data_IF_668556529257
#
_entry.id   IF_668556529257
#
_cell.length_a   1.000
_cell.length_b   1.000
_cell.length_c   1.000
_cell.angle_alpha   90.00
_cell.angle_beta   90.00
_cell.angle_gamma   90.00
#
_symmetry.space_group_name_H-M   'P 1'
#
loop_
_entity.id
_entity.type
_entity.pdbx_description
1 polymer ?
#
# COMPACT_ATOMS: atom_id res chain seq x y z
N UNK A 1 5.69 -10.90 10.82
CA UNK A 1 4.47 -11.78 10.81
C UNK A 1 3.38 -10.65 11.21
N UNK A 2 2.59 -10.56 10.24
CA UNK A 2 1.29 -9.98 10.81
C UNK A 2 0.70 -10.05 11.41
N UNK A 3 -0.21 -9.11 12.15
CA UNK A 3 -1.12 -9.32 13.41
C UNK A 3 -2.13 -10.08 12.79
N UNK A 4 -2.85 -10.82 13.64
CA UNK A 4 -3.85 -11.85 13.23
C UNK A 4 -5.66 -10.13 13.89
N UNK A 5 -4.94 -9.61 14.23
CA UNK A 5 -6.03 -8.95 14.94
C UNK A 5 -5.96 -7.36 13.94
N UNK A 6 -6.83 -6.97 13.43
CA UNK A 6 -6.74 -5.74 12.40
C UNK A 6 -8.39 -4.94 12.44
N UNK A 7 -8.55 -3.65 12.53
CA UNK A 7 -9.95 -3.47 12.51
C UNK A 7 -10.64 -3.14 11.42
N UNK A 8 -10.07 -4.11 9.93
CA UNK A 8 -10.71 -3.98 8.79
C UNK A 8 -11.93 -4.78 8.91
N UNK A 9 -12.89 -4.65 7.90
CA UNK A 9 -13.97 -5.29 7.30
C UNK A 9 -14.18 -5.73 5.90
N UNK A 10 -14.00 -6.98 5.73
CA UNK A 10 -14.00 -7.67 4.67
C UNK A 10 -14.65 -6.62 3.67
N UNK A 11 -13.77 -6.41 2.41
CA UNK A 11 -14.73 -5.31 1.38
C UNK A 11 -15.92 -6.72 0.91
N UNK A 12 -16.66 -6.05 0.11
CA UNK A 12 -17.50 -6.84 -1.13
C UNK A 12 -16.30 -7.84 -2.04
N UNK A 13 -17.15 -8.49 -2.42
CA UNK A 13 -16.63 -9.13 -3.81
C UNK A 13 -16.57 -8.05 -4.79
N UNK A 14 -15.44 -7.92 -6.01
CA UNK A 14 -15.16 -6.93 -6.91
C UNK A 14 -15.10 -5.71 -6.02
N UNK A 15 -15.10 -5.31 -4.59
CA UNK A 15 -14.45 -4.17 -3.87
C UNK A 15 -13.30 -3.33 -4.64
N UNK A 16 -13.92 -2.20 -4.17
CA UNK A 16 -12.64 -1.21 -4.71
C UNK A 16 -12.31 -0.18 -3.33
N UNK A 17 -11.09 0.28 -3.52
CA UNK A 17 -10.40 1.22 -2.49
C UNK A 17 -9.00 1.41 -2.86
N UNK A 18 -8.64 2.43 -1.98
CA UNK A 18 -6.72 2.52 -1.61
C UNK A 18 -6.05 1.54 -1.80
N UNK A 19 -4.92 1.43 -2.59
CA UNK A 19 -3.78 0.87 -1.88
C UNK A 19 -2.83 1.26 -1.30
N UNK A 20 -2.52 1.22 0.15
CA UNK A 20 -1.28 1.83 1.25
C UNK A 20 0.05 0.89 1.06
N UNK A 21 0.99 1.41 0.54
CA UNK A 21 2.29 0.86 0.46
C UNK A 21 2.84 1.51 1.79
N UNK A 22 3.58 1.07 2.76
CA UNK A 22 4.86 1.46 3.72
C UNK A 22 5.66 0.65 4.02
N UNK A 23 6.75 1.11 4.70
CA UNK A 23 8.13 0.36 4.93
C UNK A 23 7.61 -0.07 6.58
N UNK A 24 6.59 0.76 7.30
CA UNK A 24 6.38 0.21 8.63
C UNK A 24 5.34 0.04 8.75
N UNK A 25 5.63 -1.98 9.25
CA UNK A 25 4.64 -2.22 9.48
C UNK A 25 3.81 -1.95 10.78
N UNK A 26 4.23 -1.16 11.66
CA UNK A 26 3.14 -0.14 13.17
C UNK A 26 2.59 0.58 12.18
N UNK A 27 2.78 1.47 10.68
CA UNK A 27 2.20 2.31 10.55
C UNK A 27 0.62 1.25 9.57
N UNK A 28 1.64 1.27 8.95
CA UNK A 28 0.63 -0.24 8.32
C UNK A 28 -1.26 -1.11 9.37
N UNK A 29 -0.46 -1.27 10.05
CA UNK A 29 -1.33 -1.80 11.74
C UNK A 29 -2.04 -1.05 12.11
N UNK A 30 -2.05 0.21 12.51
CA UNK A 30 -2.75 1.53 13.07
C UNK A 30 -3.20 1.83 11.96
N UNK A 31 -2.77 2.11 10.22
CA UNK A 31 -4.03 2.39 9.93
C UNK A 31 -5.40 1.68 9.33
N UNK A 32 -5.40 0.60 9.80
CA UNK A 32 -6.09 -0.62 9.62
C UNK A 32 -6.89 -0.49 10.93
N UNK A 33 -6.51 -0.31 11.53
CA UNK A 33 -7.46 0.14 13.58
C UNK A 33 -8.20 1.66 13.61
N UNK A 34 -8.36 1.96 12.38
CA UNK A 34 -9.01 3.65 12.07
C UNK A 34 -10.55 3.31 12.43
N UNK A 35 -10.83 4.15 12.79
CA UNK A 35 -12.78 4.59 12.75
C UNK A 35 -13.20 5.02 12.24
N UNK A 36 -12.25 5.98 11.02
CA UNK A 36 -12.78 6.82 9.60
C UNK A 36 -12.78 5.73 8.65
N UNK A 37 -14.18 5.50 7.76
CA UNK A 37 -14.51 4.75 6.65
C UNK A 37 -13.45 5.18 5.69
N UNK A 38 -12.33 4.55 5.12
CA UNK A 38 -11.77 4.29 4.00
C UNK A 38 -11.60 3.00 3.79
N UNK A 39 -12.33 2.72 2.55
CA UNK A 39 -12.01 1.33 1.70
C UNK A 39 -10.59 1.08 1.66
N UNK A 40 -9.80 -0.02 1.88
CA UNK A 40 -8.58 -0.46 1.60
C UNK A 40 -8.91 -1.85 0.30
N UNK A 41 -7.97 -1.54 -0.48
CA UNK A 41 -8.26 -2.82 -1.36
C UNK A 41 -7.19 -3.30 -1.08
N UNK A 42 -5.81 -2.84 -0.67
CA UNK A 42 -4.49 -3.33 -0.77
C UNK A 42 -3.84 -2.83 0.83
N UNK A 43 -3.28 -3.13 1.14
CA UNK A 43 -2.15 -3.06 2.51
C UNK A 43 -0.86 -3.31 2.47
N UNK A 44 0.01 -3.37 2.19
CA UNK A 44 1.90 -3.35 1.92
C UNK A 44 2.60 -3.35 2.62
N UNK A 45 3.25 -3.81 3.31
CA UNK A 45 4.72 -3.36 3.43
C UNK A 45 6.16 -4.03 2.92
N UNK A 46 6.79 -2.64 2.90
CA UNK A 46 7.90 -3.13 2.53
C UNK A 46 9.09 -3.73 3.31
N UNK A 47 8.91 -3.33 4.36
CA UNK A 47 10.03 -3.98 5.88
C UNK A 47 11.44 -2.91 5.00
N UNK A 48 12.25 -3.44 5.24
CA UNK A 48 13.56 -3.67 4.75
C UNK A 48 14.09 -3.34 3.51
N UNK A 49 12.75 -3.57 2.40
CA UNK A 49 13.09 -3.46 1.10
C UNK A 49 14.31 -4.35 0.45
N UNK A 50 14.42 -5.67 1.00
CA UNK A 50 15.40 -6.70 0.60
C UNK A 50 15.93 -7.06 -0.77
N UNK A 51 14.32 -7.28 -1.08
CA UNK A 51 13.96 -7.99 -2.28
C UNK A 51 13.44 -7.40 -3.09
N UNK A 52 12.01 -6.66 -2.74
CA UNK A 52 11.19 -5.98 -3.13
C UNK A 52 10.99 -4.69 -3.06
N UNK A 53 11.61 -3.77 -3.81
CA UNK A 53 11.47 -2.24 -3.08
C UNK A 53 9.61 -1.41 -2.88
N UNK A 54 9.87 -0.55 -3.11
CA UNK A 54 8.35 0.63 -2.71
C UNK A 54 8.18 0.75 -4.16
N UNK A 55 9.00 1.28 -5.09
CA UNK A 55 8.40 1.53 -6.09
C UNK A 55 8.01 0.26 -7.09
N UNK A 56 8.49 -0.52 -7.26
CA UNK A 56 8.11 -1.47 -7.77
C UNK A 56 6.80 -2.55 -7.53
N UNK A 57 6.39 -2.60 -5.94
CA UNK A 57 5.17 -2.65 -5.11
C UNK A 57 4.12 -1.57 -5.85
N UNK A 58 4.84 -0.78 -6.29
CA UNK A 58 3.36 0.90 -6.44
C UNK A 58 3.37 0.43 -7.98
N UNK A 59 3.93 0.21 -8.68
CA UNK A 59 3.67 0.24 -10.19
C UNK A 59 3.19 -0.84 -10.45
N UNK A 60 2.72 -2.35 -9.62
CA UNK A 60 2.15 -3.63 -9.37
C UNK A 60 0.70 -3.01 -9.16
N UNK A 61 0.60 -2.36 -8.37
CA UNK A 61 -0.64 -2.04 -8.03
C UNK A 61 -1.16 -0.74 -8.74
N UNK A 62 -0.83 0.15 -8.99
CA UNK A 62 -1.36 1.48 -9.76
C UNK A 62 -1.96 0.69 -10.72
N UNK A 63 -1.61 -0.31 -11.48
CA UNK A 63 -2.66 -0.67 -12.48
C UNK A 63 -3.96 -2.00 -12.81
N UNK A 64 -4.46 -1.98 -10.90
CA UNK A 64 -4.68 -3.19 -10.74
C UNK A 64 -6.26 -2.51 -10.52
N UNK A 65 -7.46 -2.53 -11.23
CA UNK A 65 -8.78 -2.20 -10.96
C UNK A 65 -9.52 -1.51 -9.81
N UNK A 66 -9.42 -2.80 -9.19
CA UNK A 66 -9.36 -2.43 -7.76
C UNK A 66 -8.77 -1.51 -7.35
N UNK A 67 -7.53 -0.74 -7.05
CA UNK A 67 -7.19 0.40 -6.32
C UNK A 67 -7.22 1.21 -7.62
N UNK A 68 -8.38 2.53 -6.46
CA UNK A 68 -8.81 3.62 -6.91
C UNK A 68 -7.74 5.13 -6.77
N UNK A 69 -6.96 4.42 -6.01
CA UNK A 69 -5.63 5.38 -5.47
C UNK A 69 -4.33 5.07 -5.05
N UNK A 70 -3.24 5.21 -5.05
CA UNK A 70 -1.82 5.14 -4.60
C UNK A 70 -1.78 5.70 -3.18
N UNK A 71 -1.64 4.87 -1.92
CA UNK A 71 -1.18 6.13 -0.25
C UNK A 71 0.08 4.88 -0.49
N UNK A 72 1.28 6.54 -0.03
CA UNK A 72 2.82 5.66 0.16
C UNK A 72 3.11 6.59 1.27
N UNK A 73 3.55 6.18 2.25
CA UNK A 73 4.64 5.93 3.00
C UNK A 73 5.78 5.72 2.98
N UNK A 74 6.57 6.86 2.73
CA UNK A 74 8.46 6.71 2.38
C UNK A 74 9.04 7.25 3.35
N UNK A 75 9.80 6.23 3.61
CA UNK A 75 10.81 6.78 5.13
C UNK A 75 12.59 6.94 4.10
N UNK A 76 12.36 5.79 3.09
CA UNK A 76 13.79 6.04 1.66
C UNK A 76 13.15 6.07 0.67
N UNK A 77 13.42 6.43 -0.66
CA UNK A 77 13.09 6.02 -1.50
C UNK A 77 14.35 4.72 -2.30
N UNK A 78 13.93 3.60 -2.46
CA UNK A 78 14.79 2.36 -3.30
C UNK A 78 15.13 2.74 -4.41
N UNK A 79 14.68 3.61 -5.57
CA UNK A 79 15.01 3.74 -6.45
C UNK A 79 14.13 4.95 -7.10
N UNK A 80 15.29 6.19 -7.47
CA UNK A 80 14.48 7.25 -7.74
C UNK A 80 13.95 6.68 -9.33
N UNK A 81 14.65 6.79 -9.86
CA UNK A 81 14.77 5.96 -11.34
C UNK A 81 12.77 5.33 -11.60
N UNK A 82 12.64 4.44 -10.16
CA UNK A 82 11.34 3.41 -10.17
C UNK A 82 10.53 4.86 -10.03
N UNK A 83 10.09 5.35 -9.03
CA UNK A 83 9.70 6.61 -8.89
C UNK A 83 9.47 7.35 -9.98
N UNK A 84 10.53 7.99 -10.66
CA UNK A 84 10.05 8.87 -11.97
C UNK A 84 9.10 7.93 -13.18
N UNK A 85 9.23 6.47 -13.09
CA UNK A 85 8.37 5.89 -13.80
C UNK A 85 7.02 5.63 -13.37
N UNK A 86 6.70 5.68 -11.96
CA UNK A 86 5.78 5.44 -11.15
C UNK A 86 4.92 6.77 -11.33
N UNK A 87 5.67 8.04 -11.64
CA UNK A 87 4.53 9.32 -11.40
C UNK A 87 4.43 9.69 -12.78
N UNK A 88 5.10 8.70 -13.96
CA UNK A 88 5.07 9.09 -14.83
C UNK A 88 3.57 8.31 -15.90
N UNK A 89 3.36 7.24 -15.05
CA UNK A 89 2.51 6.38 -15.05
C UNK A 89 1.45 6.78 -14.74
N UNK A 90 0.73 7.37 -12.98
CA UNK A 90 -0.03 7.57 -12.41
C UNK A 90 -0.79 8.96 -13.39
#
# INVERSE_FOLDING_TARGET
>A
LWPDQHGGIRLAEGGRGVAIITQSSNIAINMTMQKRGLPIAFLMTAGNQAQTGLSEMALGLIEDDRVTSLGLHIEAFDSVAGFERLAARA
#
